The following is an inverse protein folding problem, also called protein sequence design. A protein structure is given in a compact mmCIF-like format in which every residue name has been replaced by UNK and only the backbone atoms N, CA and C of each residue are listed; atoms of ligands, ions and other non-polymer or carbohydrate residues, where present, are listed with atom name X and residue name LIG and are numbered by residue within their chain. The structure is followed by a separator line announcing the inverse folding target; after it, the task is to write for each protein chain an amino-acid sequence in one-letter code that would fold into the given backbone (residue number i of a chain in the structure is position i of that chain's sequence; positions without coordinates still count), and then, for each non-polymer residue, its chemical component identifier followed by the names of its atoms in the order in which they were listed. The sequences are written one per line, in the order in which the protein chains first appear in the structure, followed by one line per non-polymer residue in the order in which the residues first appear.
data_IF_152479722961
#
_entry.id   IF_152479722961
#
_cell.length_a   1.000
_cell.length_b   1.000
_cell.length_c   1.000
_cell.angle_alpha   90.00
_cell.angle_beta   90.00
_cell.angle_gamma   90.00
#
_symmetry.space_group_name_H-M   'P 1'
#
loop_
_entity.id
_entity.type
_entity.pdbx_description
1 polymer ?
#
# COMPACT_ATOMS: atom_id res chain seq x y z
N UNK A 1 4.43 6.44 -6.55
CA UNK A 1 3.26 6.03 -6.15
C UNK A 1 3.25 4.15 -6.66
N UNK A 2 3.49 3.92 -5.28
CA UNK A 2 3.25 2.15 -5.64
C UNK A 2 2.47 1.22 -5.77
N UNK A 3 2.06 0.12 -5.29
CA UNK A 3 0.56 -0.79 -5.20
C UNK A 3 -0.43 -0.59 -4.34
N UNK A 4 -1.11 -0.36 -4.70
CA UNK A 4 -2.92 -0.59 -3.57
C UNK A 4 -2.44 -1.99 -2.73
N UNK A 5 -2.56 -2.12 -1.72
CA UNK A 5 -2.32 -2.89 -0.96
C UNK A 5 -3.50 -2.95 -0.02
N UNK A 6 -4.12 -4.45 0.76
CA UNK A 6 -4.92 -4.34 1.54
C UNK A 6 -3.85 -5.00 2.97
N UNK A 7 -3.88 -4.69 4.04
CA UNK A 7 -3.54 -5.04 5.21
C UNK A 7 -4.36 -5.69 6.03
N UNK A 8 -4.08 -6.84 6.28
CA UNK A 8 -5.07 -7.68 6.72
C UNK A 8 -4.83 -8.10 8.27
N UNK A 9 -3.99 -7.38 9.17
CA UNK A 9 -3.75 -7.33 10.49
C UNK A 9 -4.59 -6.21 10.84
N UNK A 10 -4.91 -5.13 10.26
CA UNK A 10 -5.91 -3.70 10.05
C UNK A 10 -6.72 -3.47 9.60
N UNK A 11 -7.39 -4.27 8.45
CA UNK A 11 -7.90 -4.64 7.73
C UNK A 11 -8.29 -3.14 6.85
N UNK A 12 -7.18 -2.45 6.84
CA UNK A 12 -7.30 -1.36 6.07
C UNK A 12 -6.53 -1.69 4.60
N UNK A 13 -6.94 -0.53 3.17
CA UNK A 13 -5.75 -0.44 2.32
C UNK A 13 -5.36 0.55 2.49
N UNK A 14 -4.33 0.52 1.28
CA UNK A 14 -3.63 1.48 1.52
C UNK A 14 -2.25 0.93 0.23
N UNK A 15 -1.39 2.40 -0.13
CA UNK A 15 -0.67 2.42 -1.31
C UNK A 15 0.67 2.08 -0.31
N UNK A 16 1.37 1.49 -1.39
CA UNK A 16 2.97 1.12 -0.65
C UNK A 16 3.76 2.47 -0.97
N UNK A 17 4.23 3.46 -0.08
CA UNK A 17 4.63 4.48 0.33
C UNK A 17 6.60 4.59 0.25
N UNK A 18 7.02 3.46 0.86
CA UNK A 18 8.15 3.05 1.08
C UNK A 18 8.34 1.64 1.51
N UNK A 19 9.66 1.46 1.64
CA UNK A 19 10.04 -0.28 2.05
C UNK A 19 11.38 0.20 3.21
N UNK A 20 11.45 -0.18 4.21
CA UNK A 20 12.47 0.67 5.20
C UNK A 20 13.17 -0.78 5.49
N UNK A 21 14.54 -0.91 5.43
CA UNK A 21 15.23 -2.28 5.82
C UNK A 21 14.66 -3.76 5.44
N UNK A 22 14.00 -3.16 4.11
CA UNK A 22 13.43 -4.31 3.69
C UNK A 22 12.37 -4.99 4.38
N UNK A 23 12.08 -5.01 5.76
CA UNK A 23 11.26 -5.62 6.42
C UNK A 23 9.94 -4.93 7.03
N UNK A 24 10.20 -3.46 6.95
CA UNK A 24 9.11 -2.39 7.21
C UNK A 24 8.56 -1.90 6.43
N UNK A 25 7.04 -1.70 6.21
CA UNK A 25 6.79 -1.38 4.94
C UNK A 25 5.65 -0.37 5.09
N UNK A 26 6.02 1.07 4.90
CA UNK A 26 5.00 2.29 5.17
C UNK A 26 4.10 2.45 4.19
N UNK A 27 2.98 2.40 4.29
CA UNK A 27 1.30 2.56 3.91
C UNK A 27 1.07 4.09 4.13
N UNK A 28 -0.02 4.81 3.49
CA UNK A 28 -0.74 5.72 3.11
C UNK A 28 -1.84 5.34 2.78
N UNK A 29 -2.74 5.93 3.24
CA UNK A 29 -4.19 6.03 2.77
C UNK A 29 -4.52 6.34 0.92
N UNK A 30 -5.63 5.49 0.47
CA UNK A 30 -5.87 6.76 -0.67
C UNK A 30 -6.11 7.67 -0.96
N UNK A 31 -6.68 8.61 0.16
CA UNK A 31 -6.69 10.10 0.56
C UNK A 31 -6.69 10.41 1.87
N UNK A 32 -5.84 11.22 2.23
CA UNK A 32 -5.73 11.87 3.44
C UNK A 32 -4.03 11.69 3.84
N UNK A 33 -3.71 11.88 4.98
CA UNK A 33 -2.18 12.47 4.98
C UNK A 33 -1.89 11.26 6.16
N UNK A 34 -2.53 10.75 6.44
CA UNK A 34 -2.23 9.94 7.29
C UNK A 34 -1.22 8.22 6.63
N UNK A 35 -0.33 8.03 7.55
CA UNK A 35 0.38 7.10 6.98
C UNK A 35 0.57 5.76 8.37
N UNK A 36 0.72 4.77 8.04
CA UNK A 36 1.03 3.54 9.18
C UNK A 36 2.33 2.69 8.94
N UNK A 37 2.74 1.78 9.68
CA UNK A 37 3.41 0.84 9.18
C UNK A 37 3.06 -0.54 9.78
N UNK A 38 3.67 -1.41 8.46
CA UNK A 38 3.51 -3.09 9.05
C UNK A 38 5.18 -3.52 8.49
N UNK A 39 4.81 -4.15 9.44
CA UNK A 39 6.09 -5.03 9.22
C UNK A 39 5.91 -7.12 9.09
N UNK A 40 4.37 -6.97 8.80
CA UNK A 40 3.74 -8.34 8.03
C UNK A 40 3.85 -8.52 6.86
N UNK A 41 4.76 -8.18 6.09
CA UNK A 41 4.76 -8.72 4.68
C UNK A 41 3.73 -9.76 4.20
N UNK A 42 3.58 -10.93 4.42
CA UNK A 42 2.89 -12.01 4.33
C UNK A 42 1.27 -11.81 4.62
N UNK A 43 1.20 -10.57 5.41
CA UNK A 43 -0.34 -10.00 5.33
C UNK A 43 -0.41 -8.79 4.79
N UNK A 44 0.51 -8.74 3.92
CA UNK A 44 0.09 -7.46 2.60
C UNK A 44 -0.43 -7.88 1.19
N UNK A 45 -1.64 -8.00 1.52
CA UNK A 45 -1.92 -8.46 -0.28
C UNK A 45 -2.21 -7.26 -1.28
N UNK A 46 -1.69 -7.21 -2.15
CA UNK A 46 -1.98 -6.67 -3.35
C UNK A 46 -3.26 -7.00 -4.10
N UNK A 47 -3.58 -5.52 -4.16
CA UNK A 47 -5.32 -5.41 -4.47
C UNK A 47 -5.15 -5.05 -6.20
N UNK A 48 -4.53 -3.97 -6.64
CA UNK A 48 -3.72 -3.33 -7.60
C UNK A 48 -2.21 -3.26 -8.04
N UNK A 49 -1.72 -3.22 -8.68
CA UNK A 49 -0.54 -3.03 -9.01
C UNK A 49 0.01 -1.39 -9.65
N UNK A 50 0.99 -0.76 -9.44
CA UNK A 50 0.86 0.70 -9.84
C UNK A 50 0.79 0.82 -10.99
N UNK A 51 0.92 -0.08 -12.00
CA UNK A 51 0.72 0.14 -13.23
C UNK A 51 -1.04 0.12 -13.90
N UNK A 52 -1.96 -0.50 -13.30
CA UNK A 52 -3.20 -0.69 -13.41
C UNK A 52 -3.90 0.53 -12.56
N UNK A 53 -3.26 0.92 -11.86
CA UNK A 53 -3.47 1.98 -11.38
C UNK A 53 -3.31 3.30 -11.57
N UNK A 54 -2.32 3.54 -12.82
CA UNK A 54 -2.01 4.66 -13.19
C UNK A 54 -2.73 4.70 -14.35
N UNK A 55 -3.21 2.80 -15.20
CA UNK A 55 -4.25 3.00 -16.01
C UNK A 55 -5.29 4.13 -16.03
N UNK A 56 -6.05 3.21 -14.57
CA UNK A 56 -7.34 3.78 -14.38
C UNK A 56 -7.58 5.11 -14.03
N UNK A 57 -6.46 6.19 -13.94
CA UNK A 57 -6.36 7.60 -13.59
C UNK A 57 -6.27 8.35 -14.85
N UNK A 58 -5.99 7.57 -15.64
CA UNK A 58 -5.83 8.22 -17.44
C UNK A 58 -7.09 8.30 -17.98
N UNK A 59 -8.31 7.65 -17.90
CA UNK A 59 -9.36 7.45 -18.37
C UNK A 59 -10.62 8.30 -17.99
#
# INVERSE_FOLDING_TARGET
MGDLIHDEDTGRRGIVADVRGGATWVLRPEYGPDRWTSQRPDRLRVIKTREERLRERSV
#
